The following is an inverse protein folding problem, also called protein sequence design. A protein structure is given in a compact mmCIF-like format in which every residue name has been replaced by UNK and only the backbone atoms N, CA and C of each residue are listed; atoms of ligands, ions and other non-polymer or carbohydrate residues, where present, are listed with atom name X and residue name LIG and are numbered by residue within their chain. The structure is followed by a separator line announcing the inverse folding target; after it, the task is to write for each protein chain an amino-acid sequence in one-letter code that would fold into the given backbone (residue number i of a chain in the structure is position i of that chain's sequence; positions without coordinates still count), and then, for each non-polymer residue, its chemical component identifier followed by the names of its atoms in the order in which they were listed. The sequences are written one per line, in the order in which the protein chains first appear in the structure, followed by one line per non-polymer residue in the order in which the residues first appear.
data_IF_755810620804
#
_entry.id   IF_755810620804
#
_cell.length_a   1.000
_cell.length_b   1.000
_cell.length_c   1.000
_cell.angle_alpha   90.00
_cell.angle_beta   90.00
_cell.angle_gamma   90.00
#
_symmetry.space_group_name_H-M   'P 1'
#
loop_
_entity.id
_entity.type
_entity.pdbx_description
1 polymer ?
#
# COMPACT_ATOMS: atom_id res chain seq x y z
N UNK A 1 7.69 21.85 -13.01
CA UNK A 1 8.80 22.78 -12.82
C UNK A 1 9.99 22.75 -13.79
N UNK A 2 10.66 23.36 -13.85
CA UNK A 2 11.71 23.40 -15.22
C UNK A 2 12.34 22.57 -15.09
N UNK A 3 13.00 21.09 -15.82
CA UNK A 3 14.16 20.03 -15.66
C UNK A 3 15.03 20.68 -15.68
N UNK A 4 15.43 21.75 -15.90
CA UNK A 4 17.35 22.44 -16.39
C UNK A 4 17.85 23.39 -15.18
N UNK A 5 16.47 24.20 -14.29
CA UNK A 5 16.72 24.94 -13.49
C UNK A 5 15.91 24.39 -12.43
N UNK A 6 14.78 23.54 -12.29
CA UNK A 6 14.20 23.41 -11.23
C UNK A 6 13.03 24.21 -10.36
N UNK A 7 13.15 25.63 -11.30
CA UNK A 7 12.30 26.28 -11.49
C UNK A 7 10.92 26.82 -11.47
N UNK A 8 9.79 27.14 -11.05
CA UNK A 8 8.12 27.19 -11.62
C UNK A 8 7.94 27.30 -13.08
N UNK A 9 7.01 26.69 -13.15
CA UNK A 9 7.07 26.67 -14.65
C UNK A 9 5.49 27.22 -14.94
N UNK A 10 5.51 28.19 -15.10
CA UNK A 10 4.01 29.47 -14.55
C UNK A 10 3.50 29.92 -16.10
N UNK A 11 2.73 29.97 -15.53
CA UNK A 11 1.67 30.94 -16.95
C UNK A 11 2.87 32.54 -17.36
N UNK A 12 3.30 32.30 -18.76
CA UNK A 12 4.26 33.90 -19.39
C UNK A 12 3.71 34.45 -20.44
N UNK A 13 1.88 33.83 -20.59
CA UNK A 13 1.43 34.87 -21.83
C UNK A 13 0.07 33.89 -22.12
N UNK A 14 -0.96 35.05 -22.93
CA UNK A 14 -2.19 34.65 -23.06
C UNK A 14 -3.16 33.26 -22.93
N UNK A 15 -2.10 32.49 -23.33
CA UNK A 15 -2.46 30.86 -23.51
C UNK A 15 -0.95 29.74 -23.43
N UNK A 16 -0.32 30.27 -22.56
CA UNK A 16 0.89 29.65 -22.34
C UNK A 16 1.74 29.39 -21.13
N UNK A 17 2.30 28.16 -20.69
CA UNK A 17 3.04 28.22 -19.75
C UNK A 17 4.71 28.26 -20.27
N UNK A 18 5.80 28.44 -19.57
CA UNK A 18 7.01 28.56 -19.56
C UNK A 18 7.77 28.77 -18.44
N UNK A 19 9.35 28.35 -18.56
CA UNK A 19 10.18 29.12 -17.26
C UNK A 19 9.89 30.52 -16.74
N UNK A 20 9.83 30.35 -15.61
CA UNK A 20 9.65 31.60 -15.01
C UNK A 20 10.87 32.26 -14.81
N UNK A 21 12.46 31.70 -14.74
CA UNK A 21 13.48 31.51 -14.56
C UNK A 21 13.92 32.44 -16.09
N UNK A 22 13.46 31.81 -16.98
CA UNK A 22 13.87 31.97 -18.36
C UNK A 22 12.98 33.76 -18.58
N UNK A 23 11.44 33.65 -18.40
CA UNK A 23 10.83 34.69 -19.11
C UNK A 23 11.10 35.70 -18.38
N UNK A 24 10.93 35.84 -16.80
CA UNK A 24 11.24 36.95 -15.83
C UNK A 24 12.56 37.84 -15.58
N UNK A 25 13.26 36.45 -15.23
CA UNK A 25 14.65 36.87 -15.10
C UNK A 25 15.86 36.58 -15.91
N UNK A 26 15.75 35.80 -17.22
CA UNK A 26 16.55 35.49 -18.06
C UNK A 26 17.84 34.80 -17.37
N UNK A 27 17.34 34.20 -16.53
CA UNK A 27 18.79 33.47 -15.49
C UNK A 27 18.49 31.85 -16.33
N UNK A 28 17.08 31.69 -16.80
CA UNK A 28 17.28 29.85 -17.49
C UNK A 28 17.33 29.87 -18.82
N UNK A 29 17.84 28.89 -19.39
CA UNK A 29 18.17 28.79 -21.08
C UNK A 29 17.07 28.16 -21.08
N UNK A 30 15.92 27.69 -20.50
CA UNK A 30 14.79 27.29 -21.67
C UNK A 30 13.83 28.07 -21.77
N UNK A 31 14.04 28.50 -22.88
CA UNK A 31 13.06 29.27 -23.76
C UNK A 31 11.85 29.05 -24.14
N UNK A 32 11.15 27.61 -23.83
CA UNK A 32 10.24 26.46 -24.26
C UNK A 32 9.06 26.91 -23.96
N UNK A 33 7.87 27.14 -24.62
CA UNK A 33 6.89 27.33 -23.88
C UNK A 33 5.78 26.34 -24.42
N UNK A 34 4.64 26.15 -23.25
CA UNK A 34 3.22 24.93 -23.85
C UNK A 34 2.37 25.58 -23.85
N UNK A 35 1.64 25.32 -24.76
CA UNK A 35 -0.16 26.01 -25.04
C UNK A 35 -0.70 24.96 -23.65
N UNK A 36 -1.74 25.86 -22.77
CA UNK A 36 -2.47 26.05 -21.67
C UNK A 36 -3.11 24.77 -21.86
N UNK A 37 -3.39 24.13 -23.13
CA UNK A 37 -4.77 23.01 -23.06
C UNK A 37 -3.57 21.58 -23.38
N UNK A 38 -2.33 21.67 -23.96
CA UNK A 38 -1.71 20.68 -24.13
C UNK A 38 -1.05 20.50 -22.90
N UNK A 39 -0.57 21.34 -22.00
CA UNK A 39 0.14 21.22 -20.47
C UNK A 39 -0.80 20.62 -19.92
N UNK A 40 -2.40 21.01 -19.70
CA UNK A 40 -3.32 20.70 -18.61
C UNK A 40 -3.74 19.23 -19.42
N UNK A 41 -4.03 18.73 -20.38
CA UNK A 41 -4.26 17.59 -20.92
C UNK A 41 -3.09 16.79 -20.69
N UNK A 42 -1.91 16.93 -21.00
CA UNK A 42 -0.75 15.96 -20.49
C UNK A 42 -0.15 15.28 -19.31
N UNK A 43 -1.21 16.53 -18.17
CA UNK A 43 -0.79 16.89 -16.83
C UNK A 43 -2.11 15.58 -16.27
N UNK A 44 -3.23 15.58 -16.55
CA UNK A 44 -4.10 15.28 -16.57
C UNK A 44 -3.99 13.32 -16.55
N UNK A 45 -3.18 13.23 -18.00
CA UNK A 45 -3.08 11.65 -18.40
C UNK A 45 -1.78 11.22 -17.38
N UNK A 46 -1.16 12.01 -17.27
CA UNK A 46 -0.04 11.49 -16.31
C UNK A 46 -0.83 11.19 -15.02
N UNK A 47 -1.87 12.06 -14.42
CA UNK A 47 -1.68 12.15 -13.09
C UNK A 47 -3.00 10.65 -13.41
N UNK A 48 -3.98 9.91 -14.14
CA UNK A 48 -4.59 9.08 -14.75
C UNK A 48 -3.97 7.91 -14.40
N UNK A 49 -2.82 8.08 -15.22
CA UNK A 49 -1.45 6.54 -15.41
C UNK A 49 -1.19 6.54 -14.19
N UNK A 50 -0.49 7.46 -13.30
CA UNK A 50 0.22 7.67 -12.34
C UNK A 50 -1.44 6.87 -11.04
N UNK A 51 -2.05 7.44 -11.20
CA UNK A 51 -3.61 7.02 -9.74
C UNK A 51 -3.55 5.56 -10.27
N UNK A 52 -3.49 5.34 -11.49
CA UNK A 52 -3.68 3.88 -11.89
C UNK A 52 -2.98 2.70 -11.55
N UNK A 53 -1.37 2.99 -11.65
CA UNK A 53 -0.37 2.71 -10.83
C UNK A 53 -0.47 2.20 -9.42
N UNK A 54 -0.57 3.07 -9.24
CA UNK A 54 -0.73 3.15 -7.41
C UNK A 54 -1.65 2.44 -7.20
N UNK A 55 -2.95 1.97 -7.02
CA UNK A 55 -4.21 1.40 -6.92
C UNK A 55 -3.56 0.14 -7.46
N UNK A 56 -3.30 -0.08 -8.87
CA UNK A 56 -2.26 -1.47 -8.99
C UNK A 56 -1.73 -2.06 -7.88
N UNK A 57 -0.89 -1.41 -7.77
CA UNK A 57 0.15 -1.80 -6.84
C UNK A 57 -0.06 -1.70 -5.42
N UNK A 58 -1.27 -1.10 -5.17
CA UNK A 58 -1.35 -1.12 -3.83
C UNK A 58 -2.34 -2.34 -3.95
N UNK A 59 -3.16 -2.89 -4.57
CA UNK A 59 -4.41 -3.90 -4.61
C UNK A 59 -3.39 -5.62 -4.66
N UNK A 60 -2.28 -5.62 -5.15
CA UNK A 60 -1.63 -6.48 -5.65
C UNK A 60 -0.68 -6.62 -3.74
N UNK A 61 -0.41 -5.88 -3.63
CA UNK A 61 0.78 -5.72 -1.72
C UNK A 61 -0.71 -6.35 -1.21
N UNK A 62 -1.89 -5.63 -0.86
CA UNK A 62 -3.07 -5.80 -0.12
C UNK A 62 -4.09 -6.92 -0.15
N UNK A 63 -3.80 -8.10 -1.51
CA UNK A 63 -4.22 -9.04 -1.81
C UNK A 63 -3.33 -9.76 -1.37
N UNK A 64 -1.73 -10.17 -1.73
CA UNK A 64 -1.07 -10.85 -1.16
C UNK A 64 -0.47 -11.24 0.46
N UNK A 65 -1.20 -9.58 1.26
CA UNK A 65 -0.87 -9.86 2.75
C UNK A 65 -2.35 -10.08 3.23
N UNK A 66 -3.43 -9.91 2.67
CA UNK A 66 -4.75 -10.06 3.16
C UNK A 66 -4.89 -11.64 2.79
N UNK A 67 -4.46 -12.45 1.79
CA UNK A 67 -4.31 -13.71 1.83
C UNK A 67 -3.59 -14.17 2.59
N UNK A 68 -2.17 -13.90 3.12
CA UNK A 68 -1.71 -14.65 4.18
C UNK A 68 -2.12 -14.62 5.80
N UNK A 69 -2.93 -13.02 5.79
CA UNK A 69 -3.44 -13.22 7.05
C UNK A 69 -4.51 -13.97 6.76
N UNK A 70 -5.50 -13.96 6.02
CA UNK A 70 -6.62 -14.93 6.35
C UNK A 70 -6.58 -16.05 6.49
N UNK A 71 -5.29 -16.81 5.94
CA UNK A 71 -4.83 -18.35 6.03
C UNK A 71 -3.90 -18.28 7.46
N UNK A 72 -3.25 -17.28 8.30
CA UNK A 72 -3.03 -17.28 9.66
C UNK A 72 -4.12 -17.46 10.74
N UNK A 73 -5.22 -16.55 10.05
CA UNK A 73 -6.14 -16.78 11.28
C UNK A 73 -7.51 -18.19 10.69
N UNK A 74 -7.07 -18.84 9.73
CA UNK A 74 -7.88 -20.06 9.17
C UNK A 74 -6.95 -21.04 10.34
N UNK A 75 -5.45 -20.82 10.08
CA UNK A 75 -4.60 -21.61 10.74
C UNK A 75 -4.76 -21.93 12.38
N UNK A 76 -4.99 -20.34 12.91
CA UNK A 76 -5.30 -20.11 14.69
C UNK A 76 -6.66 -20.72 14.79
N UNK A 77 -7.89 -21.01 14.04
CA UNK A 77 -9.09 -21.64 14.26
C UNK A 77 -8.87 -23.27 14.17
N UNK A 78 -7.96 -23.49 13.22
CA UNK A 78 -7.66 -25.20 13.56
C UNK A 78 -6.85 -25.28 14.82
N UNK A 79 -6.21 -24.36 15.32
CA UNK A 79 -5.49 -24.93 16.24
C UNK A 79 -6.34 -24.70 17.44
N UNK A 80 -7.18 -23.55 17.41
CA UNK A 80 -8.08 -23.76 18.63
C UNK A 80 -8.86 -24.92 18.45
N UNK A 81 -9.45 -25.58 17.84
CA UNK A 81 -10.40 -26.28 17.31
C UNK A 81 -9.94 -27.71 17.63
N UNK A 82 -8.29 -27.95 17.66
CA UNK A 82 -7.86 -28.88 18.18
C UNK A 82 -7.23 -29.14 19.79
N UNK A 83 -7.34 -27.79 20.34
CA UNK A 83 -7.06 -27.73 21.53
C UNK A 83 -8.11 -27.83 22.69
N UNK A 84 -9.67 -27.27 21.97
CA UNK A 84 -10.64 -27.95 23.04
C UNK A 84 -10.90 -29.13 22.59
N UNK A 85 -10.42 -30.03 21.36
CA UNK A 85 -10.88 -31.48 21.32
C UNK A 85 -9.55 -32.23 22.34
N UNK A 86 -8.30 -31.63 22.45
CA UNK A 86 -7.19 -32.01 23.48
C UNK A 86 -8.04 -32.07 24.75
N UNK A 87 -8.31 -30.42 25.13
CA UNK A 87 -9.11 -30.71 26.37
C UNK A 87 -9.90 -31.20 26.84
N UNK A 88 -10.84 -31.44 26.15
CA UNK A 88 -12.00 -32.49 26.15
C UNK A 88 -11.81 -33.91 26.62
N UNK A 89 -10.40 -34.38 25.96
CA UNK A 89 -10.03 -35.59 25.96
C UNK A 89 -9.31 -35.51 27.61
N UNK A 90 -8.39 -34.70 28.16
CA UNK A 90 -8.06 -34.34 29.33
C UNK A 90 -9.04 -34.38 30.08
N UNK A 91 -9.79 -33.77 30.22
CA UNK A 91 -11.14 -33.82 31.41
C UNK A 91 -11.80 -35.09 31.21
N UNK A 92 -12.08 -35.82 30.30
CA UNK A 92 -12.51 -36.94 30.55
C UNK A 92 -11.74 -38.21 31.44
N UNK A 93 -10.45 -38.37 31.07
CA UNK A 93 -9.00 -38.80 31.74
C UNK A 93 -9.13 -38.71 32.73
N UNK A 94 -9.43 -37.44 33.24
CA UNK A 94 -9.22 -36.74 34.75
C UNK A 94 -10.67 -37.42 35.21
N UNK A 95 -11.86 -37.40 35.20
CA UNK A 95 -12.83 -38.56 35.30
C UNK A 95 -12.19 -39.64 35.93
N UNK A 96 -11.88 -40.26 34.95
CA UNK A 96 -11.40 -41.59 34.41
C UNK A 96 -10.58 -42.09 35.86
N UNK A 97 -9.67 -41.22 36.33
CA UNK A 97 -8.56 -41.34 37.34
C UNK A 97 -9.59 -40.95 38.72
N UNK A 98 -10.62 -40.32 38.49
CA UNK A 98 -11.23 -39.86 39.69
C UNK A 98 -11.97 -40.96 40.16
N UNK A 99 -12.75 -41.90 39.21
CA UNK A 99 -13.38 -43.10 39.64
C UNK A 99 -12.44 -44.14 39.78
N UNK A 100 -11.16 -43.66 39.63
CA UNK A 100 -10.49 -45.29 40.41
C UNK A 100 -9.71 -46.40 39.79
N UNK A 101 -9.67 -45.36 38.01
CA UNK A 101 -9.41 -46.52 37.28
C UNK A 101 -7.36 -45.80 36.91
N UNK A 102 -6.29 -45.73 37.94
CA UNK A 102 -5.15 -45.26 37.40
C UNK A 102 -4.39 -46.57 36.77
N UNK A 103 -3.56 -46.35 35.77
CA UNK A 103 -2.95 -47.34 34.73
C UNK A 103 -1.30 -46.75 34.32
N UNK A 104 -0.56 -47.06 34.48
CA UNK A 104 0.95 -46.61 34.35
C UNK A 104 0.57 -46.60 32.72
N UNK A 105 -0.24 -47.00 31.65
CA UNK A 105 -0.25 -46.16 30.70
C UNK A 105 -1.36 -45.36 30.28
N UNK A 106 -2.46 -44.96 31.58
CA UNK A 106 -2.97 -43.37 31.06
C UNK A 106 -2.33 -42.35 32.11
N UNK A 107 -1.34 -42.60 33.07
CA UNK A 107 -0.43 -41.13 33.35
C UNK A 107 0.94 -41.11 31.72
N UNK A 108 0.81 -42.13 30.96
CA UNK A 108 1.54 -41.77 29.71
C UNK A 108 1.19 -40.93 28.98
N UNK A 109 -0.41 -41.39 28.30
CA UNK A 109 -1.03 -40.93 27.68
C UNK A 109 -1.48 -39.39 28.18
N UNK A 110 -1.53 -39.10 29.25
CA UNK A 110 -1.94 -37.99 30.01
C UNK A 110 -1.03 -36.84 29.90
N UNK A 111 -0.25 -37.18 30.20
CA UNK A 111 1.28 -36.57 29.80
C UNK A 111 1.13 -36.21 28.43
N UNK A 112 1.12 -37.33 27.19
CA UNK A 112 1.31 -36.49 25.79
C UNK A 112 0.14 -35.65 25.53
N UNK A 113 -1.01 -35.59 26.32
CA UNK A 113 -2.18 -34.70 25.43
C UNK A 113 -1.77 -33.53 26.28
N UNK A 114 -1.16 -33.10 27.24
CA UNK A 114 -0.76 -31.65 28.41
C UNK A 114 0.27 -31.17 27.61
N UNK A 115 1.46 -32.26 27.34
CA UNK A 115 2.23 -31.59 26.16
C UNK A 115 1.98 -30.95 25.22
N UNK A 116 0.98 -31.61 24.34
CA UNK A 116 0.63 -31.23 22.64
C UNK A 116 -0.54 -30.28 23.19
N UNK A 117 -1.21 -30.13 24.42
CA UNK A 117 -1.73 -28.48 24.49
C UNK A 117 -0.98 -27.51 24.80
N UNK A 118 -0.29 -27.84 25.39
CA UNK A 118 0.74 -26.25 25.85
C UNK A 118 1.50 -26.25 24.57
N UNK A 119 2.51 -26.93 23.51
CA UNK A 119 2.54 -26.64 22.47
C UNK A 119 1.74 -25.92 21.40
N UNK A 120 0.38 -26.43 21.24
CA UNK A 120 -1.01 -25.80 20.97
C UNK A 120 -1.28 -24.48 21.49
N UNK A 121 -1.12 -24.17 22.88
CA UNK A 121 -1.06 -22.73 22.85
C UNK A 121 -0.17 -21.60 23.07
N UNK A 122 1.15 -22.33 23.06
CA UNK A 122 2.52 -22.01 22.89
C UNK A 122 2.22 -21.23 21.19
N UNK A 123 2.21 -21.93 20.22
CA UNK A 123 1.80 -21.52 19.01
C UNK A 123 0.99 -20.87 18.81
N UNK A 124 -0.47 -20.70 19.69
CA UNK A 124 -1.70 -19.82 19.22
C UNK A 124 -1.13 -17.91 20.17
N UNK A 125 -0.41 -18.73 20.95
CA UNK A 125 -0.01 -17.11 21.85
C UNK A 125 0.57 -16.46 20.18
N UNK A 126 1.86 -17.01 20.16
CA UNK A 126 2.77 -16.83 18.90
C UNK A 126 2.40 -15.81 17.65
N UNK A 127 1.12 -17.11 17.10
CA UNK A 127 0.42 -16.43 16.31
C UNK A 127 0.08 -15.10 16.43
N UNK A 128 -1.26 -15.32 17.07
CA UNK A 128 -1.55 -13.71 18.00
C UNK A 128 -0.81 -12.64 18.13
N UNK A 129 0.06 -12.57 18.73
CA UNK A 129 0.98 -11.86 18.85
C UNK A 129 1.61 -11.38 17.49
N UNK A 130 1.60 -12.24 16.23
CA UNK A 130 2.16 -12.15 15.16
C UNK A 130 1.11 -11.00 14.30
N UNK A 131 -0.06 -11.35 14.34
CA UNK A 131 -1.54 -10.76 13.75
C UNK A 131 -1.71 -9.73 14.49
N UNK A 132 -1.37 -9.48 15.57
CA UNK A 132 -2.01 -8.12 16.73
C UNK A 132 -1.61 -7.06 15.79
N UNK A 133 -0.36 -6.80 15.66
CA UNK A 133 -0.16 -5.40 14.83
C UNK A 133 -1.16 -5.27 13.71
N UNK A 134 -0.69 -6.36 12.82
CA UNK A 134 -1.62 -6.24 11.11
C UNK A 134 -2.79 -5.74 11.32
N UNK A 135 -3.71 -6.14 12.49
CA UNK A 135 -5.27 -6.04 12.77
C UNK A 135 -5.28 -4.26 12.77
N UNK A 136 -4.24 -3.26 13.38
CA UNK A 136 -4.68 -1.82 13.48
C UNK A 136 -4.06 -1.41 12.46
N UNK A 137 -5.15 -1.41 11.41
CA UNK A 137 -5.73 -0.57 10.15
C UNK A 137 -4.39 0.22 9.66
N UNK A 138 -3.73 -0.47 8.50
CA UNK A 138 -2.98 0.11 7.69
C UNK A 138 -4.10 0.95 6.58
N UNK A 139 -5.31 0.27 6.55
CA UNK A 139 -6.17 0.91 5.56
C UNK A 139 -6.50 2.05 5.59
N UNK A 140 -6.72 2.92 6.47
CA UNK A 140 -7.02 4.33 6.22
C UNK A 140 -6.73 4.95 5.37
N UNK A 141 -4.79 5.14 5.20
CA UNK A 141 -4.42 6.22 4.42
C UNK A 141 -4.23 5.43 3.18
N UNK A 142 -4.85 4.21 2.66
CA UNK A 142 -5.06 3.81 1.54
C UNK A 142 -6.34 3.88 0.94
N UNK A 143 -6.84 3.79 1.36
CA UNK A 143 -8.84 4.40 1.28
C UNK A 143 -8.92 5.75 1.08
N UNK A 144 -7.90 6.57 1.90
CA UNK A 144 -8.25 8.17 1.70
C UNK A 144 -7.42 8.20 0.64
N UNK A 145 -6.09 7.60 0.34
CA UNK A 145 -5.44 7.65 -1.29
C UNK A 145 -6.67 7.47 -2.63
N UNK A 146 -7.42 6.18 -2.24
CA UNK A 146 -8.37 5.89 -3.17
C UNK A 146 -9.06 6.73 -3.40
N UNK A 147 -9.98 7.45 -2.28
CA UNK A 147 -11.00 8.38 -2.31
C UNK A 147 -10.32 9.91 -3.03
N UNK A 148 -9.25 9.92 -2.96
CA UNK A 148 -8.85 11.59 -3.72
C UNK A 148 -8.37 11.38 -5.23
N UNK A 149 -8.10 9.76 -5.17
CA UNK A 149 -7.51 9.71 -6.79
C UNK A 149 -9.49 9.76 -7.58
N UNK A 150 -10.41 9.01 -6.89
CA UNK A 150 -11.41 8.82 -7.71
C UNK A 150 -12.52 10.35 -7.41
N UNK A 151 -11.68 11.20 -6.56
CA UNK A 151 -12.41 12.80 -6.52
C UNK A 151 -11.59 13.54 -7.80
N UNK A 152 -10.28 12.69 -8.20
CA UNK A 152 -9.51 13.59 -9.64
C UNK A 152 -10.03 13.10 -10.37
N UNK A 153 -10.57 12.08 -10.40
CA UNK A 153 -11.38 11.64 -11.91
C UNK A 153 -12.40 12.80 -11.98
N UNK A 154 -13.03 13.24 -10.92
CA UNK A 154 -14.54 13.46 -11.26
C UNK A 154 -14.37 14.86 -11.29
N UNK A 155 -13.42 15.83 -10.05
CA UNK A 155 -13.21 16.62 -10.10
C UNK A 155 -11.92 17.21 -10.03
N UNK A 156 -11.18 18.37 -10.94
CA UNK A 156 -9.77 19.52 -10.75
C UNK A 156 -10.05 20.19 -9.38
N UNK A 157 -10.65 19.53 -8.22
CA UNK A 157 -10.57 20.81 -7.07
C UNK A 157 -8.99 20.74 -6.58
N UNK A 158 -8.98 22.55 -6.44
CA UNK A 158 -7.71 22.96 -6.57
C UNK A 158 -7.01 21.97 -5.53
N UNK A 159 -7.93 22.16 -4.02
CA UNK A 159 -7.29 20.94 -3.23
C UNK A 159 -6.69 19.74 -3.20
N UNK A 160 -7.51 19.22 -3.80
CA UNK A 160 -7.27 17.52 -4.42
C UNK A 160 -5.98 17.61 -4.93
N UNK A 161 -6.17 19.02 -5.88
CA UNK A 161 -4.84 18.52 -6.44
C UNK A 161 -3.62 18.82 -6.01
N UNK A 162 -3.52 20.05 -5.15
CA UNK A 162 -2.68 20.36 -4.25
C UNK A 162 -2.12 18.92 -2.93
N UNK A 163 -3.20 18.14 -2.21
CA UNK A 163 -2.96 17.21 -1.64
C UNK A 163 -2.18 16.05 -2.74
N UNK A 164 -2.55 15.88 -3.50
CA UNK A 164 -2.28 15.15 -4.70
C UNK A 164 -0.63 15.29 -5.21
N UNK A 165 -0.36 16.85 -5.11
CA UNK A 165 0.90 17.12 -5.43
C UNK A 165 1.97 17.02 -4.57
N UNK A 166 1.73 16.93 -3.47
CA UNK A 166 2.58 16.92 -2.08
C UNK A 166 3.03 15.03 -2.07
N UNK A 167 2.08 14.56 -2.25
CA UNK A 167 1.46 12.97 -2.11
C UNK A 167 2.99 12.36 -3.03
N UNK A 168 2.46 12.87 -4.72
CA UNK A 168 3.29 12.33 -5.73
C UNK A 168 4.96 13.01 -5.92
N UNK A 169 4.89 14.58 -5.66
CA UNK A 169 5.73 15.24 -6.09
C UNK A 169 5.87 16.43 -7.46
N UNK A 170 7.24 16.84 -8.12
CA UNK A 170 6.89 17.77 -8.73
C UNK A 170 6.93 16.93 -10.22
N UNK A 171 6.18 17.51 -11.18
CA UNK A 171 6.43 17.12 -13.05
C UNK A 171 7.46 17.80 -13.31
N UNK A 172 8.52 17.62 -13.96
CA UNK A 172 9.45 18.26 -14.52
C UNK A 172 9.23 18.31 -16.31
N UNK A 173 8.85 19.74 -16.18
CA UNK A 173 8.54 19.53 -17.89
C UNK A 173 10.42 20.22 -18.31
N UNK A 174 10.62 19.50 -19.53
CA UNK A 174 11.67 18.85 -20.23
C UNK A 174 12.32 19.67 -21.50
N UNK A 175 12.77 20.65 -21.76
CA UNK A 175 12.73 21.24 -23.28
C UNK A 175 13.09 20.39 -24.23
N UNK A 176 12.51 20.40 -25.39
CA UNK A 176 12.66 19.38 -26.24
C UNK A 176 13.68 20.29 -27.73
N UNK A 177 13.68 19.29 -28.76
CA UNK A 177 14.38 20.26 -30.14
C UNK A 177 13.41 21.34 -30.32
N UNK A 178 12.26 20.55 -30.88
CA UNK A 178 11.27 21.17 -31.37
C UNK A 178 10.29 22.63 -30.24
N UNK A 179 9.79 23.36 -31.29
CA UNK A 179 9.55 24.58 -29.83
C UNK A 179 8.03 23.98 -29.58
N UNK A 180 7.62 23.02 -29.66
CA UNK A 180 6.11 22.49 -29.37
C UNK A 180 6.30 21.32 -28.36
N UNK A 181 7.58 20.71 -28.26
CA UNK A 181 8.03 19.45 -28.11
C UNK A 181 8.95 19.43 -26.50
N UNK A 182 7.93 20.21 -25.34
CA UNK A 182 8.30 19.89 -24.19
C UNK A 182 7.92 18.02 -23.67
N UNK A 183 8.89 17.42 -23.36
CA UNK A 183 8.70 16.21 -22.80
C UNK A 183 8.45 16.50 -21.24
N UNK A 184 7.21 15.73 -20.68
CA UNK A 184 7.01 15.55 -19.42
C UNK A 184 7.03 14.74 -18.24
N UNK A 185 8.10 14.81 -17.62
CA UNK A 185 8.94 13.47 -16.75
C UNK A 185 7.93 13.61 -15.31
N UNK A 186 7.55 12.79 -14.44
CA UNK A 186 7.26 12.84 -12.90
C UNK A 186 8.92 12.92 -12.78
N UNK A 187 9.05 13.91 -11.37
CA UNK A 187 10.28 13.52 -10.89
C UNK A 187 10.33 12.44 -9.41
N UNK A 188 9.60 11.60 -9.93
CA UNK A 188 9.41 10.23 -9.43
C UNK A 188 9.31 9.02 -10.27
N UNK A 189 10.21 8.01 -10.31
CA UNK A 189 10.19 7.50 -11.33
C UNK A 189 9.39 6.08 -10.30
N UNK A 190 8.07 6.43 -11.09
CA UNK A 190 7.32 4.88 -10.34
C UNK A 190 8.12 3.66 -11.00
N UNK A 191 8.39 2.72 -10.48
CA UNK A 191 8.91 1.45 -10.53
C UNK A 191 8.19 0.84 -11.86
N UNK A 192 9.02 0.90 -13.13
CA UNK A 192 8.52 0.43 -14.17
C UNK A 192 8.45 -1.52 -13.81
N UNK A 193 7.03 -1.95 -14.08
CA UNK A 193 7.50 -3.71 -12.94
C UNK A 193 8.33 -3.71 -14.74
N UNK A 194 8.94 -4.69 -14.59
CA UNK A 194 9.71 -5.32 -15.31
C UNK A 194 9.29 -6.41 -16.26
N UNK A 195 9.08 -6.44 -17.10
CA UNK A 195 7.97 -7.46 -17.81
C UNK A 195 9.14 -8.39 -17.83
N UNK A 196 8.79 -8.74 -17.58
CA UNK A 196 9.73 -10.18 -17.70
C UNK A 196 8.63 -10.95 -18.92
#
# INVERSE_FOLDING_TARGET
ACARCSGEFCNVGRDRYGCAEHYRRKTCGNGKTVQRRVMDATVRDIFTETAALITDYADALMNDEQMNIGEQHRQMERDRLQLEKIDRRLQRLMSAIEDGLYTATLKVRFQQLEDQAESLRAKLHVSGRMLAPLQREPGWKWNQLQALITRLETSDAEYDVLQFKQLIGTINVIPGTARSACRFSPAWQLFKPTAK
#
